data_IF_769224040401
#
_entry.id   IF_769224040401
#
_cell.length_a   1.000
_cell.length_b   1.000
_cell.length_c   1.000
_cell.angle_alpha   90.00
_cell.angle_beta   90.00
_cell.angle_gamma   90.00
#
_symmetry.space_group_name_H-M   'P 1'
#
loop_
_entity.id
_entity.type
_entity.pdbx_description
1 polymer ?
#
# COMPACT_ATOMS: atom_id res chain seq x y z
N UNK A 1 -11.57 11.34 3.29
CA UNK A 1 -11.27 10.43 4.38
C UNK A 1 -10.61 9.17 3.98
N UNK A 2 -9.41 9.21 4.47
CA UNK A 2 -8.67 8.23 4.01
C UNK A 2 -9.11 6.87 4.60
N UNK A 3 -9.14 5.48 4.14
CA UNK A 3 -9.64 4.19 4.11
C UNK A 3 -9.03 3.72 5.09
N UNK A 4 -7.77 3.91 5.52
CA UNK A 4 -6.73 3.64 6.93
C UNK A 4 -7.00 4.75 7.80
N UNK A 5 -7.60 5.78 8.08
CA UNK A 5 -7.73 6.46 9.00
C UNK A 5 -9.04 5.63 9.74
N UNK A 6 -8.95 4.73 10.78
CA UNK A 6 -10.92 4.45 12.02
C UNK A 6 -11.01 5.97 12.30
N UNK A 7 -12.55 6.56 11.51
CA UNK A 7 -13.17 7.45 11.54
C UNK A 7 -12.67 7.54 13.57
N UNK A 8 -12.13 8.60 14.02
CA UNK A 8 -12.27 8.59 15.66
C UNK A 8 -13.45 9.00 15.93
N UNK A 9 -14.48 8.23 16.33
CA UNK A 9 -16.03 8.61 17.27
C UNK A 9 -15.73 9.11 17.97
N UNK A 10 -14.91 9.22 19.15
CA UNK A 10 -14.52 10.01 20.22
C UNK A 10 -12.93 10.54 20.28
N UNK A 11 -12.86 12.13 21.24
CA UNK A 11 -11.80 12.09 21.45
C UNK A 11 -11.38 10.96 22.63
N UNK A 12 -11.89 10.02 23.17
CA UNK A 12 -11.47 8.83 24.13
C UNK A 12 -10.56 8.18 23.36
N UNK A 13 -10.99 7.56 21.48
CA UNK A 13 -10.57 6.72 21.05
C UNK A 13 -9.03 7.30 20.62
N UNK A 14 -8.77 8.25 20.08
CA UNK A 14 -7.87 9.25 20.16
C UNK A 14 -6.65 8.89 21.14
N UNK A 15 -7.19 9.24 22.59
CA UNK A 15 -6.22 9.07 23.69
C UNK A 15 -5.85 7.84 23.94
N UNK A 16 -6.44 7.01 23.49
CA UNK A 16 -6.01 5.39 23.89
C UNK A 16 -5.25 5.10 22.69
N UNK A 17 -5.30 5.15 21.40
CA UNK A 17 -4.25 5.22 20.26
C UNK A 17 -3.22 5.63 20.81
N UNK A 18 -3.06 7.56 21.18
CA UNK A 18 -1.66 7.89 21.78
C UNK A 18 -1.02 7.01 22.70
N UNK A 19 -1.55 6.61 23.83
CA UNK A 19 -1.38 5.93 25.03
C UNK A 19 -0.88 4.91 24.73
N UNK A 20 -1.10 4.50 23.24
CA UNK A 20 -0.25 2.69 23.48
C UNK A 20 0.37 3.19 22.31
N UNK A 21 0.47 3.93 21.45
CA UNK A 21 1.70 4.49 20.68
C UNK A 21 2.73 5.01 21.01
N UNK A 22 2.43 5.60 21.92
CA UNK A 22 4.04 6.19 22.81
C UNK A 22 4.79 5.40 23.50
N UNK A 23 4.32 4.64 24.52
CA UNK A 23 5.33 3.48 25.04
C UNK A 23 6.17 2.28 23.49
N UNK A 24 4.93 1.95 22.83
CA UNK A 24 5.06 0.88 21.71
C UNK A 24 7.20 1.73 21.02
N UNK A 25 6.45 2.95 20.54
CA UNK A 25 7.56 3.81 20.39
C UNK A 25 8.62 3.80 20.32
N UNK A 26 8.51 4.29 21.83
CA UNK A 26 9.94 3.78 23.01
C UNK A 26 10.80 2.83 23.16
N UNK A 27 10.12 1.79 22.90
CA UNK A 27 10.69 0.32 23.01
C UNK A 27 10.88 0.40 21.58
N UNK A 28 10.76 0.31 20.33
CA UNK A 28 11.00 0.22 19.07
C UNK A 28 12.30 1.08 19.10
N UNK A 29 12.47 2.76 19.43
CA UNK A 29 13.75 3.15 19.93
C UNK A 29 15.14 2.58 20.67
N UNK A 30 14.53 1.80 21.54
CA UNK A 30 15.51 1.26 22.35
C UNK A 30 15.93 -0.01 21.57
N UNK A 31 15.50 -0.48 20.07
CA UNK A 31 15.98 -1.49 19.87
C UNK A 31 17.16 -0.95 18.61
N UNK A 32 17.07 0.25 18.13
CA UNK A 32 17.79 0.84 17.46
C UNK A 32 19.10 1.37 18.83
N UNK A 33 18.71 1.46 19.59
CA UNK A 33 20.03 1.98 20.51
C UNK A 33 20.56 0.62 21.24
N UNK A 34 20.21 -0.49 21.59
CA UNK A 34 20.89 -1.33 20.83
C UNK A 34 21.65 -2.24 19.96
N UNK A 35 21.40 -1.58 18.91
CA UNK A 35 22.31 -2.13 17.50
C UNK A 35 21.32 -3.15 17.02
N UNK A 36 20.39 -3.65 17.46
CA UNK A 36 19.58 -4.70 16.84
C UNK A 36 19.09 -4.74 15.64
N UNK A 37 18.35 -3.02 15.16
CA UNK A 37 18.17 -2.70 13.86
C UNK A 37 18.42 -1.53 13.78
N UNK A 38 18.52 -1.39 12.46
CA UNK A 38 19.64 -0.40 11.64
C UNK A 38 18.34 0.93 11.71
N UNK A 39 17.33 0.68 11.54
CA UNK A 39 15.79 1.74 11.55
C UNK A 39 15.00 1.31 12.03
N UNK A 40 13.95 2.01 12.80
CA UNK A 40 12.26 1.66 12.75
C UNK A 40 11.50 2.47 11.42
N UNK A 41 10.37 1.77 11.66
CA UNK A 41 9.10 2.85 10.51
C UNK A 41 7.88 2.13 11.13
N UNK A 42 6.87 2.94 10.41
CA UNK A 42 5.37 2.66 10.37
C UNK A 42 4.53 2.39 9.41
N UNK A 43 3.30 1.31 9.38
CA UNK A 43 3.29 0.96 8.21
C UNK A 43 1.63 1.35 8.65
N UNK A 44 1.05 1.76 7.38
CA UNK A 44 -0.64 2.15 7.81
C UNK A 44 -0.89 3.68 8.38
N UNK A 45 -0.19 4.34 8.68
CA UNK A 45 -0.22 5.53 9.37
C UNK A 45 -0.69 6.43 8.32
N UNK A 46 -1.71 7.48 8.85
CA UNK A 46 -2.50 8.75 8.16
C UNK A 46 -1.44 9.77 8.79
N UNK A 47 -1.37 11.21 7.70
CA UNK A 47 -0.86 12.58 8.28
C UNK A 47 -1.17 13.02 9.97
N UNK A 48 -2.21 12.45 10.44
CA UNK A 48 -2.95 12.58 11.70
C UNK A 48 -1.94 11.93 12.37
N UNK A 49 -2.02 10.61 12.43
CA UNK A 49 -1.41 9.56 13.43
C UNK A 49 -0.12 10.20 13.25
N UNK A 50 0.87 10.10 12.23
CA UNK A 50 2.22 10.64 11.87
C UNK A 50 2.87 11.75 12.78
N UNK A 51 1.56 12.85 12.34
CA UNK A 51 1.54 14.12 13.00
C UNK A 51 1.48 14.01 14.62
N UNK A 52 0.89 12.82 15.19
CA UNK A 52 0.63 12.32 16.85
C UNK A 52 2.11 11.72 17.28
N UNK A 53 2.72 10.96 16.61
CA UNK A 53 3.52 10.26 16.25
C UNK A 53 5.24 11.22 16.86
N UNK A 54 5.27 12.14 16.11
CA UNK A 54 6.15 13.32 15.74
C UNK A 54 6.35 13.95 17.13
N UNK A 55 5.35 14.34 17.71
CA UNK A 55 5.00 15.18 18.84
C UNK A 55 5.95 14.66 20.02
N UNK A 56 6.42 13.15 20.24
CA UNK A 56 6.59 11.97 21.26
C UNK A 56 8.04 11.34 20.58
N UNK A 57 8.20 11.26 19.53
CA UNK A 57 9.44 10.25 18.73
C UNK A 57 10.75 11.08 19.05
N UNK A 58 11.45 9.90 19.37
CA UNK A 58 12.98 10.49 19.95
C UNK A 58 13.42 10.46 18.37
N UNK A 59 13.26 9.16 17.00
CA UNK A 59 13.34 9.17 16.84
C UNK A 59 12.42 8.86 15.26
N UNK A 60 12.37 9.99 14.57
CA UNK A 60 11.72 9.70 13.19
C UNK A 60 11.79 8.46 12.14
N UNK A 61 10.47 8.24 12.45
CA UNK A 61 10.22 7.26 11.20
C UNK A 61 11.06 6.89 9.87
N UNK A 62 11.83 5.82 9.56
CA UNK A 62 12.56 5.83 8.28
C UNK A 62 11.65 5.87 7.08
N UNK A 63 10.62 5.13 7.74
CA UNK A 63 9.34 4.48 6.30
C UNK A 63 7.76 4.17 7.26
N UNK A 64 6.96 4.78 5.96
CA UNK A 64 5.38 4.58 6.02
C UNK A 64 4.82 3.68 4.94
N UNK A 65 4.80 2.77 5.17
CA UNK A 65 4.34 1.62 4.42
C UNK A 65 3.00 1.02 4.57
N UNK A 66 2.50 1.80 2.67
CA UNK A 66 0.75 1.88 3.03
C UNK A 66 0.41 1.97 1.74
N UNK A 67 -0.87 1.45 1.35
CA UNK A 67 -1.31 0.93 0.17
C UNK A 67 -1.30 2.11 -1.11
N UNK A 68 -0.90 2.12 -1.65
CA UNK A 68 -0.36 2.93 -2.88
C UNK A 68 -0.50 2.16 -4.12
N UNK A 69 -1.53 2.52 -5.05
CA UNK A 69 -1.77 2.10 -6.25
C UNK A 69 -2.16 3.30 -7.63
N UNK A 70 -2.24 3.25 -8.88
CA UNK A 70 -2.54 4.08 -9.61
C UNK A 70 -3.92 4.24 -9.05
N UNK A 71 -4.79 3.83 -8.69
CA UNK A 71 -6.36 3.80 -8.42
C UNK A 71 -6.44 4.25 -7.24
N UNK A 72 -5.42 4.24 -6.29
CA UNK A 72 -5.35 4.96 -4.25
C UNK A 72 -4.48 5.34 -4.51
N UNK A 73 -4.40 6.17 -5.13
CA UNK A 73 -2.90 7.61 -5.05
C UNK A 73 -3.15 8.39 -3.52
N UNK A 74 -2.73 8.57 -2.53
CA UNK A 74 -2.84 9.09 -1.46
C UNK A 74 -1.63 10.52 -1.43
N UNK A 75 -2.01 11.69 -2.23
CA UNK A 75 -0.87 12.54 -2.70
C UNK A 75 -0.18 13.67 -1.08
N UNK A 76 -1.52 13.70 -0.24
CA UNK A 76 -1.29 14.44 1.39
C UNK A 76 -0.40 13.41 1.42
N UNK A 77 -0.90 12.15 1.92
CA UNK A 77 -0.10 11.25 2.87
C UNK A 77 1.23 11.38 2.15
N UNK A 78 2.05 11.56 0.95
CA UNK A 78 3.20 10.99 0.04
C UNK A 78 3.85 12.87 0.50
N UNK A 79 3.21 13.44 0.27
CA UNK A 79 3.70 15.06 0.06
C UNK A 79 4.35 14.95 1.81
N UNK A 80 3.61 15.00 2.24
CA UNK A 80 3.78 15.22 4.02
C UNK A 80 4.78 14.17 4.47
N UNK A 81 4.71 12.80 4.31
CA UNK A 81 5.95 12.11 4.64
C UNK A 81 7.30 12.28 3.73
N UNK A 82 7.40 13.38 2.19
CA UNK A 82 8.18 13.71 2.11
C UNK A 82 9.09 14.80 2.61
N UNK A 83 8.12 15.64 2.99
CA UNK A 83 8.74 16.47 3.89
C UNK A 83 9.06 16.71 5.38
N UNK A 84 8.46 15.59 5.95
CA UNK A 84 9.06 15.16 7.17
C UNK A 84 10.46 14.30 7.30
N UNK A 85 10.94 13.72 5.91
CA UNK A 85 12.02 12.87 5.59
C UNK A 85 11.77 11.49 5.76
N UNK A 86 10.18 11.03 5.81
CA UNK A 86 9.71 9.66 5.87
C UNK A 86 9.85 9.40 4.52
N UNK A 87 10.26 8.06 4.20
CA UNK A 87 10.21 7.32 2.77
C UNK A 87 8.94 6.50 2.99
N UNK A 88 8.09 6.51 1.59
CA UNK A 88 6.94 5.90 1.30
C UNK A 88 7.21 4.98 0.69
N UNK A 89 6.60 3.40 1.25
CA UNK A 89 6.32 2.33 0.32
C UNK A 89 5.52 1.88 0.32
N UNK A 90 4.94 1.93 -0.82
CA UNK A 90 4.28 1.71 -1.20
C UNK A 90 4.16 -0.13 -1.48
N UNK A 91 2.87 -0.61 -1.03
CA UNK A 91 2.30 -2.16 -0.86
C UNK A 91 0.85 -2.30 -2.09
N UNK A 92 0.65 -3.48 -2.16
CA UNK A 92 -0.38 -3.61 -2.77
C UNK A 92 -0.47 -2.95 -4.57
N UNK A 93 0.96 -2.46 -5.00
CA UNK A 93 1.45 -1.30 -6.03
C UNK A 93 0.44 -1.39 -7.25
N UNK A 94 -0.11 -3.22 -7.73
CA UNK A 94 -0.82 -3.44 -8.76
C UNK A 94 -2.24 -3.21 -8.77
N UNK A 95 -2.50 -3.20 -7.30
CA UNK A 95 -3.94 -3.08 -6.80
C UNK A 95 -4.48 -4.29 -6.58
N UNK A 96 -6.07 -4.63 -5.86
CA UNK A 96 -6.90 -6.05 -5.75
C UNK A 96 -7.41 -6.46 -6.70
N UNK A 97 -7.20 -7.30 -7.54
CA UNK A 97 -8.12 -8.11 -8.70
C UNK A 97 -9.67 -7.68 -8.17
N UNK A 98 -10.23 -6.98 -9.08
CA UNK A 98 -11.80 -7.00 -7.97
C UNK A 98 -12.36 -8.52 -9.03
N UNK A 99 -12.62 -9.36 -8.17
CA UNK A 99 -13.57 -10.37 -8.81
C UNK A 99 -14.92 -10.05 -8.71
N UNK A 100 -15.73 -9.90 -9.73
CA UNK A 100 -17.20 -9.77 -10.20
C UNK A 100 -17.59 -11.28 -9.98
N UNK A 101 -18.16 -11.36 -9.01
CA UNK A 101 -18.95 -12.23 -8.57
C UNK A 101 -20.30 -11.89 -9.25
N UNK A 102 -20.48 -12.17 -10.36
CA UNK A 102 -21.87 -11.89 -11.31
C UNK A 102 -21.44 -11.85 -13.02
N UNK A 103 -21.34 -13.07 -13.64
CA UNK A 103 -21.78 -12.90 -14.75
C UNK A 103 -21.70 -14.79 -15.31
N UNK A 104 -22.10 -15.65 -15.06
CA UNK A 104 -21.90 -16.85 -15.46
C UNK A 104 -22.94 -16.39 -17.10
N UNK A 105 -21.79 -16.56 -17.91
CA UNK A 105 -22.36 -16.52 -19.43
C UNK A 105 -22.86 -18.39 -19.94
N UNK A 106 -23.88 -18.53 -20.22
CA UNK A 106 -24.37 -19.53 -20.43
C UNK A 106 -23.87 -20.12 -21.87
N UNK A 107 -22.40 -20.58 -21.58
CA UNK A 107 -21.87 -21.18 -23.28
C UNK A 107 -21.69 -22.77 -22.98
N UNK A 108 -22.62 -23.97 -23.49
CA UNK A 108 -22.46 -24.91 -23.42
C UNK A 108 -21.35 -25.54 -24.45
N UNK A 109 -20.32 -26.30 -24.11
CA UNK A 109 -19.38 -26.64 -24.97
C UNK A 109 -18.66 -28.24 -23.74
N UNK A 110 -18.90 -29.44 -24.49
CA UNK A 110 -18.48 -30.63 -24.14
C UNK A 110 -17.21 -30.77 -24.16
N UNK A 111 -16.58 -31.50 -23.14
CA UNK A 111 -16.09 -32.71 -23.80
C UNK A 111 -15.02 -33.62 -22.05
N UNK A 112 -15.22 -34.82 -22.40
CA UNK A 112 -14.98 -35.68 -20.69
C UNK A 112 -13.46 -35.66 -20.40
N UNK A 113 -13.74 -35.64 -19.07
CA UNK A 113 -12.15 -36.49 -18.11
C UNK A 113 -12.05 -35.80 -17.06
N UNK A 114 -12.40 -36.95 -15.90
CA UNK A 114 -12.25 -36.52 -14.74
C UNK A 114 -10.62 -36.14 -14.13
N UNK A 115 -10.02 -35.54 -13.21
CA UNK A 115 -9.33 -35.01 -11.74
C UNK A 115 -8.30 -34.05 -12.03
N UNK A 116 -7.84 -33.83 -12.99
CA UNK A 116 -7.17 -32.74 -12.78
C UNK A 116 -6.81 -31.46 -13.37
N UNK A 117 -7.21 -30.15 -12.78
CA UNK A 117 -7.64 -28.90 -13.02
C UNK A 117 -5.52 -28.82 -13.39
N UNK A 118 -5.41 -28.67 -15.02
CA UNK A 118 -4.34 -28.30 -15.57
C UNK A 118 -4.21 -26.82 -15.33
N UNK A 119 -3.56 -26.33 -14.42
CA UNK A 119 -3.25 -24.92 -14.47
C UNK A 119 -3.09 -23.95 -15.24
N UNK A 120 -3.83 -24.13 -15.94
CA UNK A 120 -3.63 -23.13 -16.95
C UNK A 120 -3.65 -21.32 -16.68
N UNK A 121 -2.22 -20.86 -16.57
CA UNK A 121 -1.48 -19.39 -16.71
C UNK A 121 -3.25 -18.53 -17.48
N UNK A 122 -4.19 -18.81 -17.56
CA UNK A 122 -5.16 -17.17 -18.16
C UNK A 122 -4.29 -15.84 -17.30
N UNK A 123 -3.51 -15.46 -17.65
CA UNK A 123 -2.47 -13.93 -17.61
C UNK A 123 -4.15 -13.47 -17.27
N UNK A 124 -4.22 -13.26 -15.89
CA UNK A 124 -5.87 -12.17 -14.92
C UNK A 124 -5.44 -10.58 -15.60
N UNK A 125 -5.92 -10.46 -16.64
CA UNK A 125 -6.24 -9.11 -16.86
C UNK A 125 -6.96 -7.89 -15.87
N UNK A 126 -6.52 -8.56 -15.00
CA UNK A 126 -7.75 -7.69 -14.16
C UNK A 126 -7.05 -6.35 -13.71
N UNK A 127 -5.80 -6.02 -13.16
CA UNK A 127 -4.86 -4.64 -12.85
C UNK A 127 -3.74 -4.21 -13.63
N UNK A 128 -3.58 -5.15 -15.00
CA UNK A 128 -1.75 -5.12 -15.66
C UNK A 128 -2.92 -4.03 -16.78
N UNK A 129 -4.45 -4.76 -17.31
CA UNK A 129 -4.80 -4.36 -18.69
C UNK A 129 -4.77 -2.47 -18.45
N UNK A 130 -5.85 -2.14 -17.16
CA UNK A 130 -5.96 -0.60 -16.58
C UNK A 130 -4.67 0.11 -16.67
N UNK A 131 -3.96 -0.58 -15.59
CA UNK A 131 -2.47 0.07 -15.60
C UNK A 131 -1.63 0.74 -16.83
N UNK A 132 -1.78 -0.35 -18.10
CA UNK A 132 -0.75 -0.31 -19.50
C UNK A 132 -1.22 1.46 -19.70
N UNK A 133 -2.83 1.61 -19.69
CA UNK A 133 -3.70 3.09 -19.72
C UNK A 133 -3.21 4.09 -19.17
N UNK A 134 -2.77 3.61 -17.95
CA UNK A 134 -2.45 5.20 -17.16
C UNK A 134 -1.88 6.04 -18.07
N UNK A 135 -2.02 7.17 -17.75
CA UNK A 135 -0.86 8.33 -18.67
C UNK A 135 0.61 8.51 -17.87
N UNK A 136 0.89 8.37 -16.92
CA UNK A 136 1.73 8.30 -16.09
C UNK A 136 2.95 6.55 -16.35
N UNK A 137 2.56 6.00 -17.03
CA UNK A 137 3.21 4.67 -17.06
C UNK A 137 3.61 5.02 -18.49
N UNK A 138 2.93 6.04 -19.51
CA UNK A 138 3.23 6.40 -21.03
C UNK A 138 4.11 6.72 -20.83
N UNK A 139 4.03 8.25 -19.80
CA UNK A 139 5.15 9.15 -19.74
C UNK A 139 6.70 8.40 -18.94
N UNK A 140 6.76 7.81 -18.44
CA UNK A 140 7.81 7.05 -17.84
C UNK A 140 8.72 6.04 -18.96
N UNK A 141 7.75 5.09 -19.66
CA UNK A 141 8.05 4.43 -20.79
C UNK A 141 8.52 5.66 -21.90
N UNK A 142 8.21 6.56 -22.45
CA UNK A 142 8.99 7.37 -23.17
C UNK A 142 10.16 7.87 -22.76
N UNK A 143 10.04 8.64 -21.22
CA UNK A 143 11.24 9.09 -20.86
C UNK A 143 12.55 7.80 -20.66
N UNK A 144 12.22 6.40 -20.44
CA UNK A 144 13.24 5.54 -20.57
C UNK A 144 13.12 4.60 -21.23
N UNK A 145 12.48 5.16 -22.58
CA UNK A 145 12.92 4.00 -23.84
C UNK A 145 12.11 2.93 -23.65
N UNK A 146 11.27 2.18 -22.97
CA UNK A 146 11.15 1.17 -22.38
C UNK A 146 9.56 1.16 -22.66
N UNK A 147 9.51 -0.35 -22.82
CA UNK A 147 7.62 -0.32 -23.14
C UNK A 147 7.16 -0.42 -22.07
N UNK A 148 5.92 -0.14 -21.98
CA UNK A 148 4.57 0.20 -21.14
C UNK A 148 4.71 -0.97 -20.44
N UNK A 149 4.83 -2.60 -21.22
CA UNK A 149 5.39 -3.56 -20.22
C UNK A 149 6.30 -3.62 -19.29
N UNK A 150 7.11 -3.60 -20.03
CA UNK A 150 8.84 -3.11 -18.56
C UNK A 150 8.83 -2.09 -17.89
N UNK A 151 7.66 -1.43 -17.62
CA UNK A 151 7.31 -0.56 -16.35
C UNK A 151 6.30 -1.35 -15.35
N UNK A 152 5.10 -1.80 -15.66
CA UNK A 152 4.68 -2.73 -14.93
C UNK A 152 5.16 -4.03 -14.28
N UNK A 153 6.30 -4.49 -15.09
CA UNK A 153 6.73 -5.29 -14.22
C UNK A 153 8.13 -5.24 -14.39
#
# INVERSE_FOLDING_TARGET
MLATDPPWKSAGEYRQFSNRLKPTWKVMGALVESGLVQAIGISNFSVRQIEELLQFANIVPAVNQVELNPFWYQDELVKFCQLKGIHVSAHTFLGVPVSTKGMYDSGSGSEDEAGTPRITFRRSKSVHSPMLKLFVVAKIAERHKKTLEHIIL
#
